data_IF_352057729220
#
_entry.id   IF_352057729220
#
_cell.length_a   1.000
_cell.length_b   1.000
_cell.length_c   1.000
_cell.angle_alpha   90.00
_cell.angle_beta   90.00
_cell.angle_gamma   90.00
#
_symmetry.space_group_name_H-M   'P 1'
#
loop_
_entity.id
_entity.type
_entity.pdbx_description
1 polymer ?
#
# COMPACT_ATOMS: atom_id res chain seq x y z
N UNK A 1 10.39 1.79 -21.74
CA UNK A 1 10.62 0.76 -20.81
C UNK A 1 10.60 -0.65 -21.33
N UNK A 2 11.48 -1.60 -21.60
CA UNK A 2 11.22 -3.25 -21.82
C UNK A 2 10.89 -3.76 -20.67
N UNK A 3 9.76 -4.49 -19.97
CA UNK A 3 9.77 -5.10 -18.79
C UNK A 3 9.60 -6.51 -18.95
N UNK A 4 10.79 -7.51 -18.44
CA UNK A 4 10.41 -8.94 -18.58
C UNK A 4 10.26 -9.26 -17.80
N UNK A 5 9.07 -10.29 -17.01
CA UNK A 5 8.52 -10.94 -15.78
C UNK A 5 9.38 -11.95 -15.96
N UNK A 6 10.56 -12.07 -14.52
CA UNK A 6 11.62 -13.10 -14.20
C UNK A 6 10.73 -14.06 -13.46
N UNK A 7 9.66 -13.37 -12.42
CA UNK A 7 9.26 -14.24 -11.15
C UNK A 7 7.84 -13.21 -11.46
N UNK A 8 6.61 -14.17 -11.47
CA UNK A 8 5.26 -13.29 -11.42
C UNK A 8 5.14 -13.22 -10.33
N UNK A 9 4.03 -12.42 -9.99
CA UNK A 9 3.35 -11.42 -8.72
C UNK A 9 2.86 -13.35 -8.17
N UNK A 10 3.54 -12.76 -6.80
CA UNK A 10 3.23 -13.73 -5.61
C UNK A 10 2.87 -13.56 -4.53
N UNK A 11 2.18 -14.16 -3.76
CA UNK A 11 1.48 -13.48 -2.41
C UNK A 11 2.36 -14.15 -1.77
N UNK A 12 3.67 -13.33 -0.75
CA UNK A 12 3.99 -13.57 0.45
C UNK A 12 3.60 -13.96 1.45
N UNK A 13 2.69 -13.12 1.85
CA UNK A 13 1.82 -13.06 3.38
C UNK A 13 0.88 -12.91 2.97
N UNK A 14 -0.42 -13.15 3.83
CA UNK A 14 -1.54 -13.18 3.75
C UNK A 14 -1.85 -13.85 5.28
N UNK A 15 -2.26 -12.35 6.30
CA UNK A 15 -3.06 -12.29 6.98
C UNK A 15 -4.17 -11.69 7.40
N UNK A 16 -5.21 -12.51 7.66
CA UNK A 16 -6.45 -12.13 8.41
C UNK A 16 -7.04 -12.67 9.49
N UNK A 17 -7.54 -11.43 10.87
CA UNK A 17 -7.72 -11.98 12.12
C UNK A 17 -9.22 -11.45 12.37
N UNK A 18 -10.34 -12.45 12.05
CA UNK A 18 -11.33 -12.14 11.94
C UNK A 18 -12.00 -11.74 13.38
N UNK A 19 -11.07 -12.25 14.31
CA UNK A 19 -11.82 -11.59 15.65
C UNK A 19 -11.86 -9.98 16.11
N UNK A 20 -10.69 -9.17 14.73
CA UNK A 20 -10.83 -7.61 15.34
C UNK A 20 -11.46 -7.45 14.16
N UNK A 21 -12.27 -7.75 13.38
CA UNK A 21 -13.76 -7.23 12.83
C UNK A 21 -14.46 -6.71 13.02
N UNK A 22 -14.69 -6.58 14.75
CA UNK A 22 -15.66 -5.97 15.31
C UNK A 22 -15.34 -4.62 15.69
N UNK A 23 -13.88 -4.73 15.98
CA UNK A 23 -13.41 -3.50 16.74
C UNK A 23 -12.48 -3.05 15.50
N UNK A 24 -12.75 -3.15 14.28
CA UNK A 24 -12.30 -2.47 12.85
C UNK A 24 -13.62 -1.38 12.58
N UNK A 25 -14.96 -1.58 13.14
CA UNK A 25 -15.80 -0.56 13.02
C UNK A 25 -15.90 0.86 13.86
N UNK A 26 -14.48 0.76 14.75
CA UNK A 26 -15.08 1.79 16.02
C UNK A 26 -13.16 3.16 15.74
N UNK A 27 -12.46 1.92 14.21
CA UNK A 27 -11.46 2.58 13.66
C UNK A 27 -10.40 1.79 13.22
N UNK A 28 -9.56 2.10 12.46
CA UNK A 28 -8.61 1.02 11.70
C UNK A 28 -7.59 2.21 11.13
N UNK A 29 -5.91 2.31 11.69
CA UNK A 29 -5.20 2.28 10.21
C UNK A 29 -5.11 1.64 8.75
N UNK A 30 -4.68 2.47 8.30
CA UNK A 30 -4.92 1.77 7.10
C UNK A 30 -3.56 2.32 6.43
N UNK A 31 -2.45 1.10 5.40
CA UNK A 31 -1.00 1.78 4.92
C UNK A 31 -0.99 0.73 3.66
N UNK A 32 -0.09 1.41 2.88
CA UNK A 32 0.16 0.67 1.30
C UNK A 32 0.61 1.42 0.66
N UNK A 33 1.61 0.03 0.03
CA UNK A 33 2.83 1.34 -0.81
C UNK A 33 3.77 0.38 -2.03
N UNK A 34 3.82 1.00 -2.92
CA UNK A 34 5.09 -0.10 -3.42
C UNK A 34 6.35 -0.33 -3.06
N UNK A 35 7.41 -1.13 -2.69
CA UNK A 35 8.72 -1.14 -2.54
C UNK A 35 9.29 -1.37 -3.97
N UNK A 36 10.67 -0.92 -4.41
CA UNK A 36 11.65 -1.73 -4.86
C UNK A 36 12.73 -1.49 -4.97
N UNK A 37 13.40 -2.65 -5.24
CA UNK A 37 14.96 -3.11 -4.59
C UNK A 37 15.52 -3.56 -5.89
N UNK A 38 16.76 -2.65 -6.26
CA UNK A 38 17.36 -3.00 -7.52
C UNK A 38 18.48 -3.80 -7.34
N UNK A 39 18.65 -4.82 -8.09
CA UNK A 39 19.79 -5.54 -8.26
C UNK A 39 20.33 -6.28 -9.44
N UNK A 40 22.21 -6.25 -9.24
CA UNK A 40 22.54 -6.98 -10.44
C UNK A 40 22.57 -8.37 -10.39
N UNK A 41 21.89 -9.25 -11.14
CA UNK A 41 22.19 -10.44 -11.00
C UNK A 41 22.89 -10.84 -12.33
N UNK A 42 24.12 -11.89 -12.31
CA UNK A 42 24.61 -12.09 -13.95
C UNK A 42 25.12 -11.13 -14.53
N UNK A 43 25.13 -10.07 -14.47
CA UNK A 43 24.83 -8.99 -15.61
C UNK A 43 23.76 -8.23 -15.71
N UNK A 44 22.64 -8.74 -15.22
CA UNK A 44 21.26 -8.61 -15.60
C UNK A 44 20.55 -7.47 -14.70
N UNK A 45 20.23 -6.92 -15.27
CA UNK A 45 19.34 -5.41 -14.27
C UNK A 45 18.00 -6.30 -13.39
N UNK A 46 18.28 -6.38 -12.43
CA UNK A 46 16.92 -7.19 -11.86
C UNK A 46 16.10 -5.98 -10.89
N UNK A 47 14.59 -5.72 -11.04
CA UNK A 47 14.39 -4.99 -10.38
C UNK A 47 13.34 -5.83 -9.67
N UNK A 48 13.20 -5.97 -8.02
CA UNK A 48 12.47 -6.80 -7.18
C UNK A 48 11.26 -5.49 -6.83
N UNK A 49 9.97 -6.18 -6.88
CA UNK A 49 8.83 -4.89 -7.13
C UNK A 49 8.11 -5.50 -5.62
N UNK A 50 7.78 -5.12 -4.79
CA UNK A 50 7.17 -5.41 -3.38
C UNK A 50 5.79 -4.56 -3.59
N UNK A 51 4.84 -5.00 -3.01
CA UNK A 51 3.63 -4.56 -2.37
C UNK A 51 3.29 -5.05 -1.04
N UNK A 52 2.72 -3.92 -0.29
CA UNK A 52 2.45 -4.48 1.19
C UNK A 52 1.20 -3.09 1.38
N UNK A 53 0.09 -4.09 2.27
CA UNK A 53 -0.77 -3.77 2.74
C UNK A 53 -1.24 -3.69 4.42
N UNK A 54 -1.47 -3.05 5.23
CA UNK A 54 -1.68 -3.07 6.59
C UNK A 54 -2.62 -2.72 7.21
N UNK A 55 -3.33 -3.04 7.38
CA UNK A 55 -4.71 -2.74 8.34
C UNK A 55 -4.76 -3.52 9.84
N UNK A 56 -4.46 -2.34 10.91
CA UNK A 56 -4.70 -2.00 12.24
C UNK A 56 -5.96 -1.34 13.02
N UNK A 57 -6.72 -2.07 14.13
CA UNK A 57 -7.49 -1.59 14.92
C UNK A 57 -6.21 -1.03 16.18
N UNK A 58 -7.46 -0.41 17.13
CA UNK A 58 -7.01 -0.50 18.53
C UNK A 58 -6.05 0.48 18.71
N UNK A 59 -5.14 1.39 17.78
CA UNK A 59 -4.07 2.06 18.29
C UNK A 59 -5.30 3.75 18.50
N UNK A 60 -5.97 4.06 18.26
CA UNK A 60 -6.75 5.09 19.00
C UNK A 60 -8.03 4.57 20.29
N UNK A 61 -7.08 5.56 21.14
CA UNK A 61 -8.41 5.38 22.14
C UNK A 61 -9.30 6.73 22.03
N UNK A 62 -10.23 6.65 21.99
CA UNK A 62 -11.01 7.46 21.68
C UNK A 62 -12.03 7.91 23.46
N UNK A 63 -11.76 9.39 24.04
CA UNK A 63 -12.30 9.77 24.95
C UNK A 63 -13.17 10.77 24.75
N UNK A 64 -14.49 10.80 25.34
CA UNK A 64 -15.71 11.99 25.27
C UNK A 64 -15.59 12.97 26.44
N UNK A 65 -15.27 13.75 26.34
CA UNK A 65 -15.60 14.72 27.47
C UNK A 65 -16.62 15.61 27.37
N UNK A 66 -17.66 15.48 28.53
CA UNK A 66 -19.03 16.58 28.37
C UNK A 66 -18.70 17.54 28.93
N UNK A 67 -18.53 18.67 28.32
CA UNK A 67 -18.55 20.18 28.86
C UNK A 67 -19.49 20.64 28.79
N UNK A 68 -20.58 21.20 29.97
CA UNK A 68 -21.15 21.71 30.37
C UNK A 68 -21.05 23.46 29.98
N UNK A 69 -22.17 23.71 29.36
CA UNK A 69 -22.13 25.04 28.78
C UNK A 69 -22.85 26.08 29.59
N UNK A 70 -22.84 26.98 29.18
CA UNK A 70 -23.55 28.13 30.39
C UNK A 70 -25.26 28.65 30.36
N UNK A 71 -25.76 27.84 28.69
CA UNK A 71 -27.33 27.25 28.71
C UNK A 71 -27.30 25.81 29.00
N UNK A 72 -28.23 25.97 30.09
CA UNK A 72 -28.76 24.39 30.94
C UNK A 72 -29.41 23.59 29.70
N UNK A 73 -29.55 24.26 28.70
CA UNK A 73 -30.09 23.19 27.30
C UNK A 73 -29.23 22.86 26.21
N UNK A 74 -27.89 22.88 26.68
CA UNK A 74 -26.91 22.89 25.24
C UNK A 74 -25.74 22.20 26.27
N UNK A 75 -25.01 21.16 25.79
CA UNK A 75 -23.98 20.50 25.95
C UNK A 75 -23.15 20.76 25.00
N UNK A 76 -22.00 20.54 25.15
CA UNK A 76 -20.70 20.48 24.07
C UNK A 76 -19.98 19.20 24.47
N UNK A 77 -19.37 18.60 23.31
CA UNK A 77 -18.76 17.43 23.23
C UNK A 77 -18.00 17.37 23.10
N UNK A 78 -16.62 17.74 23.58
CA UNK A 78 -15.12 17.54 23.29
C UNK A 78 -14.78 15.46 23.16
N UNK A 79 -14.79 14.96 21.70
CA UNK A 79 -14.09 14.17 21.40
C UNK A 79 -12.56 14.37 20.88
N UNK A 80 -11.52 13.10 22.01
CA UNK A 80 -10.16 13.46 21.82
C UNK A 80 -9.91 12.26 21.53
N UNK A 81 -9.26 11.77 20.42
CA UNK A 81 -8.13 10.37 19.83
C UNK A 81 -6.85 10.67 20.85
N UNK A 82 -6.53 9.72 21.25
CA UNK A 82 -4.92 9.61 21.59
C UNK A 82 -4.49 8.11 20.97
N UNK A 83 -3.35 8.65 20.11
CA UNK A 83 -2.55 7.52 19.79
C UNK A 83 -2.09 6.75 20.77
N UNK A 84 -1.92 5.16 21.03
CA UNK A 84 -1.61 4.30 21.57
C UNK A 84 -0.53 3.38 20.70
N UNK A 85 0.33 3.21 21.91
CA UNK A 85 1.44 1.97 20.87
C UNK A 85 0.62 0.81 20.80
N UNK A 86 1.44 0.14 19.27
CA UNK A 86 1.08 -1.12 18.32
C UNK A 86 -0.34 -1.53 18.71
N UNK A 87 -1.07 -0.75 17.18
CA UNK A 87 -2.20 -1.21 16.76
C UNK A 87 -2.33 -2.94 16.63
N UNK A 88 -3.53 -3.77 16.51
CA UNK A 88 -3.24 -5.32 16.51
C UNK A 88 -3.70 -5.21 15.30
N UNK A 89 -3.13 -6.66 14.16
CA UNK A 89 -2.96 -6.55 12.98
C UNK A 89 -4.66 -6.96 12.67
N UNK A 90 -5.80 -6.57 11.86
CA UNK A 90 -6.72 -6.93 11.47
C UNK A 90 -6.30 -7.70 9.76
N UNK A 91 -5.11 -7.31 9.36
CA UNK A 91 -4.99 -7.47 8.02
C UNK A 91 -3.24 -6.91 7.43
N UNK A 92 -2.77 -8.08 7.15
CA UNK A 92 -1.32 -8.14 6.49
C UNK A 92 -1.27 -8.53 4.76
N UNK A 93 -1.13 -8.01 4.27
CA UNK A 93 -0.78 -8.57 2.76
C UNK A 93 0.51 -8.02 2.31
N UNK A 94 1.52 -9.19 2.00
CA UNK A 94 2.42 -8.66 1.15
C UNK A 94 2.27 -9.41 -0.22
N UNK A 95 3.18 -8.81 -1.16
CA UNK A 95 3.04 -9.70 -2.30
C UNK A 95 4.69 -9.30 -3.25
N UNK A 96 5.41 -9.74 -4.06
CA UNK A 96 6.58 -9.57 -4.66
C UNK A 96 6.19 -10.31 -5.77
N UNK A 97 7.28 -9.27 -7.25
CA UNK A 97 7.75 -10.14 -8.06
C UNK A 97 9.05 -10.14 -8.72
N UNK A 98 9.33 -10.65 -9.36
CA UNK A 98 11.31 -10.26 -9.96
C UNK A 98 10.80 -9.80 -11.56
N UNK A 99 11.47 -8.65 -11.76
CA UNK A 99 11.32 -8.40 -13.30
C UNK A 99 13.19 -7.60 -13.92
N UNK A 100 13.36 -8.27 -15.03
CA UNK A 100 13.95 -7.43 -15.31
C UNK A 100 13.54 -6.44 -16.65
N UNK A 101 14.49 -5.17 -16.98
CA UNK A 101 14.47 -4.34 -17.79
C UNK A 101 15.53 -3.82 -18.61
N UNK A 102 14.71 -3.69 -19.82
CA UNK A 102 15.56 -2.47 -20.72
C UNK A 102 15.13 -1.13 -20.61
N UNK A 103 15.84 0.46 -20.55
CA UNK A 103 15.81 1.55 -20.53
C UNK A 103 15.64 1.62 -21.97
N UNK A 104 14.45 2.47 -22.38
CA UNK A 104 13.98 3.35 -23.65
C UNK A 104 14.19 4.90 -23.20
N UNK A 105 13.85 5.50 -22.27
CA UNK A 105 14.07 7.17 -21.89
C UNK A 105 13.48 7.37 -21.01
N UNK A 106 13.12 7.76 -20.53
CA UNK A 106 12.55 8.52 -19.01
C UNK A 106 11.44 8.35 -19.35
N UNK A 107 10.69 9.49 -20.31
CA UNK A 107 9.22 9.42 -19.99
C UNK A 107 8.17 7.85 -20.58
N UNK A 108 8.99 7.61 -21.48
CA UNK A 108 8.82 6.08 -22.30
C UNK A 108 8.70 5.24 -20.65
N UNK A 109 9.86 5.28 -19.93
CA UNK A 109 10.15 3.99 -18.93
C UNK A 109 9.07 4.17 -17.72
N UNK A 110 8.46 5.65 -17.63
CA UNK A 110 7.69 6.17 -16.30
C UNK A 110 6.54 5.70 -16.92
N UNK A 111 6.17 5.45 -18.14
CA UNK A 111 4.56 5.33 -18.69
C UNK A 111 4.60 3.61 -18.58
N UNK A 112 5.81 2.74 -18.95
CA UNK A 112 5.73 2.11 -19.12
C UNK A 112 5.73 0.97 -18.13
N UNK A 113 6.30 1.85 -16.79
CA UNK A 113 6.32 1.27 -15.56
C UNK A 113 5.05 1.63 -14.60
N UNK A 114 4.48 2.52 -14.81
CA UNK A 114 3.06 3.09 -14.37
C UNK A 114 1.79 2.17 -14.83
N UNK A 115 1.88 1.92 -16.81
CA UNK A 115 1.08 0.26 -16.80
C UNK A 115 1.32 -0.50 -16.06
N UNK A 116 2.38 -1.26 -16.04
CA UNK A 116 3.14 -2.04 -15.44
C UNK A 116 2.47 -2.03 -13.75
N UNK A 117 3.04 -1.23 -12.90
CA UNK A 117 2.24 -0.72 -11.55
C UNK A 117 0.62 -1.26 -11.49
N UNK A 118 -0.06 -0.53 -12.32
CA UNK A 118 -1.73 -0.85 -12.77
C UNK A 118 -2.11 -2.16 -13.07
N UNK A 119 -1.60 -2.93 -13.94
CA UNK A 119 -1.65 -4.19 -14.17
C UNK A 119 -1.27 -5.40 -12.63
N UNK A 120 -0.54 -4.73 -11.80
CA UNK A 120 -0.07 -5.44 -10.26
C UNK A 120 -1.58 -5.05 -9.46
N UNK A 121 -1.74 -3.84 -9.12
CA UNK A 121 -2.99 -3.62 -8.45
C UNK A 121 -4.40 -4.11 -8.90
N UNK A 122 -4.16 -4.28 -10.15
CA UNK A 122 -5.37 -5.48 -11.07
C UNK A 122 -5.31 -6.74 -10.45
N UNK A 123 -3.76 -7.32 -9.86
CA UNK A 123 -4.37 -8.90 -9.57
C UNK A 123 -4.22 -8.69 -8.07
N UNK A 124 -3.71 -7.83 -7.37
CA UNK A 124 -3.72 -7.79 -5.76
C UNK A 124 -5.30 -7.53 -5.95
N UNK A 125 -6.15 -6.45 -6.52
CA UNK A 125 -7.76 -6.62 -5.98
C UNK A 125 -8.33 -8.10 -7.06
N UNK A 126 -7.64 -8.96 -7.75
CA UNK A 126 -8.72 -10.04 -8.16
C UNK A 126 -8.33 -10.97 -6.31
N UNK A 127 -6.50 -10.90 -6.18
CA UNK A 127 -6.88 -11.94 -4.98
C UNK A 127 -8.19 -11.20 -3.82
N UNK A 128 -7.86 -10.29 -3.50
CA UNK A 128 -8.68 -9.80 -2.32
C UNK A 128 -10.34 -10.27 -2.67
N UNK A 129 -10.85 -9.78 -4.10
CA UNK A 129 -12.50 -10.37 -4.22
C UNK A 129 -12.10 -12.03 -4.51
N UNK A 130 -10.97 -12.93 -4.13
CA UNK A 130 -11.54 -14.13 -4.18
C UNK A 130 -11.41 -14.50 -2.78
N UNK A 131 -10.43 -14.19 -2.13
CA UNK A 131 -9.85 -14.78 -0.80
C UNK A 131 -9.99 -13.66 0.07
N UNK A 132 -10.12 -12.58 -0.17
CA UNK A 132 -9.70 -11.19 1.12
C UNK A 132 -11.39 -11.22 1.79
N UNK A 133 -11.49 -10.47 3.07
CA UNK A 133 -12.42 -10.07 3.73
C UNK A 133 -13.04 -8.86 2.69
N UNK A 134 -14.28 -9.18 2.99
CA UNK A 134 -15.26 -9.00 1.62
C UNK A 134 -16.33 -7.19 2.57
N UNK A 135 -15.49 -6.85 3.53
CA UNK A 135 -16.50 -6.04 4.02
C UNK A 135 -16.09 -4.46 4.34
N UNK A 136 -16.38 -4.12 2.64
CA UNK A 136 -16.93 -2.68 3.17
C UNK A 136 -15.83 -1.51 3.56
N UNK A 137 -14.88 -1.43 2.84
CA UNK A 137 -14.17 -0.02 2.56
C UNK A 137 -13.21 0.25 1.73
N UNK A 138 -12.61 -0.54 1.36
CA UNK A 138 -11.34 -0.65 0.54
C UNK A 138 -11.43 -0.13 -0.46
N UNK A 139 -12.35 0.85 -0.91
CA UNK A 139 -12.47 1.36 -1.97
C UNK A 139 -11.49 2.80 -2.10
N UNK A 140 -11.21 2.86 -0.54
CA UNK A 140 -10.39 4.25 -0.27
C UNK A 140 -9.19 3.90 -0.80
N UNK A 141 -8.91 4.31 -1.99
CA UNK A 141 -7.54 4.19 -3.16
C UNK A 141 -7.39 3.01 -3.36
N UNK A 142 -8.11 2.34 -4.15
CA UNK A 142 -7.33 2.24 -5.86
C UNK A 142 -6.24 3.12 -5.78
N UNK A 143 -5.03 2.63 -6.14
CA UNK A 143 -4.02 3.71 -6.17
C UNK A 143 -4.12 4.25 -7.48
N UNK A 144 -4.36 6.16 -7.10
CA UNK A 144 -4.95 6.33 -8.35
C UNK A 144 -3.58 6.48 -9.67
N UNK A 145 -3.99 6.45 -10.70
CA UNK A 145 -2.86 6.71 -12.09
C UNK A 145 -1.94 7.48 -11.16
N UNK A 146 -2.56 8.87 -10.93
CA UNK A 146 -1.36 9.54 -10.56
C UNK A 146 -0.01 9.11 -9.48
N UNK A 147 -0.71 8.24 -8.64
CA UNK A 147 -0.47 7.72 -6.97
C UNK A 147 0.98 6.53 -8.00
N UNK A 148 0.25 5.87 -8.98
CA UNK A 148 1.28 5.30 -9.88
C UNK A 148 2.53 5.43 -10.83
N UNK A 149 2.10 6.66 -11.04
CA UNK A 149 2.93 7.56 -11.99
C UNK A 149 4.30 7.76 -11.33
N UNK A 150 4.08 8.58 -9.50
CA UNK A 150 4.79 8.92 -9.04
C UNK A 150 5.47 7.64 -7.79
N UNK A 151 5.47 6.52 -7.98
CA UNK A 151 5.85 5.32 -7.73
C UNK A 151 6.50 5.20 -9.18
N UNK A 152 6.43 4.86 -10.23
CA UNK A 152 7.33 4.59 -11.35
C UNK A 152 8.22 5.51 -11.53
N UNK A 153 8.07 7.06 -11.07
CA UNK A 153 9.13 7.91 -10.98
C UNK A 153 10.35 7.52 -9.66
N UNK A 154 9.73 6.80 -9.03
CA UNK A 154 10.40 6.60 -7.15
C UNK A 154 11.53 5.41 -8.09
N UNK A 155 10.78 4.01 -8.72
CA UNK A 155 11.34 3.29 -9.02
C UNK A 155 12.42 3.41 -10.15
N UNK A 156 11.86 4.53 -11.14
CA UNK A 156 13.80 4.76 -11.97
C UNK A 156 14.45 5.89 -11.20
N UNK A 157 14.18 6.62 -9.95
CA UNK A 157 14.96 7.08 -9.38
C UNK A 157 15.79 6.06 -8.15
N UNK A 158 15.29 5.45 -8.03
CA UNK A 158 16.05 3.98 -7.26
C UNK A 158 16.94 3.48 -8.17
N UNK A 159 16.52 3.09 -9.39
CA UNK A 159 17.35 2.79 -10.30
C UNK A 159 18.61 3.60 -10.96
N UNK A 160 18.23 4.86 -11.38
CA UNK A 160 19.24 6.23 -10.97
C UNK A 160 20.66 6.32 -9.63
N UNK A 161 19.74 6.33 -8.67
CA UNK A 161 20.62 6.14 -7.38
C UNK A 161 21.67 4.67 -7.51
N UNK A 162 21.45 3.48 -7.96
CA UNK A 162 22.31 2.21 -7.76
C UNK A 162 22.97 2.16 -9.16
N UNK A 163 23.00 3.66 -9.75
CA UNK A 163 23.60 2.90 -11.61
C UNK A 163 23.43 2.40 -12.10
N UNK A 164 21.75 2.22 -12.12
CA UNK A 164 21.50 0.69 -13.42
C UNK A 164 20.44 1.94 -14.15
N UNK A 165 20.37 3.30 -14.15
CA UNK A 165 19.78 3.78 -15.55
C UNK A 165 20.73 4.78 -16.17
N UNK A 166 20.76 4.19 -17.40
CA UNK A 166 21.15 4.95 -18.89
C UNK A 166 20.70 5.89 -19.52
N UNK A 167 20.10 7.29 -19.39
CA UNK A 167 19.21 7.83 -20.40
C UNK A 167 19.79 9.33 -20.59
#
# INVERSE_FOLDING_TARGET
MKIFNVQPITVNEYIFNEEHVAESLNGNSYESGFGFECIIVDSVKTMIVTFEILISVGGIEWTDTIIPTDDPNKWSVQVNGMETDDGEILMSYKSSCQINLENEGFDADVLSLTDFLSKYNTHTQTFFNLYGFKSAQMERESLSRQALEENAIIAIENLRGNNMYEF
#
